data_IF_922742619288
#
_entry.id   IF_922742619288
#
_cell.length_a   1.000
_cell.length_b   1.000
_cell.length_c   1.000
_cell.angle_alpha   90.00
_cell.angle_beta   90.00
_cell.angle_gamma   90.00
#
_symmetry.space_group_name_H-M   'P 1'
#
loop_
_entity.id
_entity.type
_entity.pdbx_description
1 polymer ?
#
# COMPACT_ATOMS: atom_id res chain seq x y z
N UNK A 1 -6.18 -32.62 -20.68
CA UNK A 1 -4.86 -32.30 -19.60
C UNK A 1 -4.57 -33.25 -19.25
N UNK A 2 -4.99 -34.46 -18.59
CA UNK A 2 -4.81 -35.61 -17.31
C UNK A 2 -3.97 -36.47 -18.19
N UNK A 3 -3.96 -36.37 -19.36
CA UNK A 3 -3.53 -37.50 -20.37
C UNK A 3 -1.96 -37.24 -20.61
N UNK A 4 -1.70 -35.63 -20.60
CA UNK A 4 -0.65 -35.28 -20.84
C UNK A 4 0.63 -35.72 -20.01
N UNK A 5 -0.21 -35.24 -18.67
CA UNK A 5 0.80 -35.24 -17.15
C UNK A 5 1.26 -37.10 -16.96
N UNK A 6 0.24 -37.74 -17.26
CA UNK A 6 0.52 -39.60 -17.47
C UNK A 6 1.58 -39.77 -18.09
N UNK A 7 1.93 -39.09 -19.81
CA UNK A 7 2.85 -39.71 -20.44
C UNK A 7 4.24 -38.94 -19.92
N UNK A 8 4.02 -37.89 -19.32
CA UNK A 8 5.10 -36.94 -18.73
C UNK A 8 6.18 -37.88 -17.35
N UNK A 9 4.78 -38.18 -16.45
CA UNK A 9 5.56 -39.09 -15.34
C UNK A 9 6.30 -40.64 -15.70
N UNK A 10 5.81 -41.02 -16.73
CA UNK A 10 5.91 -42.46 -17.09
C UNK A 10 7.46 -42.38 -17.75
N UNK A 11 8.02 -40.99 -18.69
CA UNK A 11 9.29 -40.71 -18.75
C UNK A 11 10.84 -40.46 -18.27
N UNK A 12 10.12 -39.55 -16.92
CA UNK A 12 10.79 -39.39 -15.74
C UNK A 12 11.39 -40.34 -14.83
N UNK A 13 10.42 -41.84 -14.67
CA UNK A 13 10.85 -42.77 -13.48
C UNK A 13 10.87 -42.55 -12.10
N UNK A 14 9.96 -41.13 -11.64
CA UNK A 14 9.60 -40.70 -10.26
C UNK A 14 8.55 -41.70 -9.86
N UNK A 15 8.34 -42.11 -8.55
CA UNK A 15 7.66 -42.95 -7.63
C UNK A 15 6.50 -41.87 -7.91
N UNK A 16 4.87 -42.07 -7.77
CA UNK A 16 4.05 -41.37 -7.71
C UNK A 16 3.98 -40.90 -6.10
N UNK A 17 4.43 -41.28 -5.45
CA UNK A 17 5.13 -40.26 -3.96
C UNK A 17 5.69 -39.35 -3.64
N UNK A 18 6.26 -39.06 -4.76
CA UNK A 18 7.71 -37.80 -4.77
C UNK A 18 6.50 -36.31 -4.95
N UNK A 19 5.99 -37.02 -6.26
CA UNK A 19 4.75 -35.72 -6.47
C UNK A 19 4.08 -35.09 -5.55
N UNK A 20 3.32 -36.21 -4.61
CA UNK A 20 2.45 -35.63 -3.89
C UNK A 20 3.00 -35.38 -2.95
N UNK A 21 4.44 -35.35 -2.44
CA UNK A 21 5.25 -34.65 -1.00
C UNK A 21 5.52 -33.06 -2.37
N UNK A 22 5.78 -33.17 -3.12
CA UNK A 22 6.03 -31.29 -3.55
C UNK A 22 4.75 -30.81 -3.85
N UNK A 23 3.43 -31.03 -4.05
CA UNK A 23 2.66 -30.35 -4.34
C UNK A 23 2.03 -30.14 -3.06
N UNK A 24 2.24 -30.55 -2.02
CA UNK A 24 1.85 -30.49 -0.81
C UNK A 24 2.35 -29.12 0.21
N UNK A 25 3.98 -28.89 -0.12
CA UNK A 25 4.73 -27.85 -0.06
C UNK A 25 4.54 -26.69 -0.49
N UNK A 26 4.18 -26.76 -1.56
CA UNK A 26 3.89 -25.80 -2.38
C UNK A 26 2.94 -25.10 -1.94
N UNK A 27 1.54 -25.81 -1.51
CA UNK A 27 0.26 -25.10 -1.02
C UNK A 27 0.20 -24.40 0.80
N UNK A 28 1.50 -24.39 1.33
CA UNK A 28 1.76 -23.17 2.33
C UNK A 28 2.42 -21.89 1.96
N UNK A 29 2.70 -21.20 0.77
CA UNK A 29 3.02 -19.96 0.49
C UNK A 29 1.88 -19.07 0.02
N UNK A 30 0.58 -19.60 0.73
CA UNK A 30 -0.28 -18.17 0.53
C UNK A 30 0.07 -17.38 1.69
N UNK A 31 0.57 -16.79 2.03
CA UNK A 31 0.87 -15.83 2.88
C UNK A 31 -0.01 -15.25 2.50
N UNK A 32 -0.01 -14.32 3.66
CA UNK A 32 -1.23 -13.15 3.76
C UNK A 32 -0.78 -12.10 2.82
N UNK A 33 -1.88 -12.11 1.46
CA UNK A 33 -1.76 -11.24 0.54
C UNK A 33 -2.29 -9.94 0.83
N UNK A 34 -1.73 -8.64 1.94
CA UNK A 34 -2.24 -7.83 2.85
C UNK A 34 -2.76 -6.90 1.57
N UNK A 35 -4.06 -6.73 1.52
CA UNK A 35 -4.22 -5.59 0.84
C UNK A 35 -4.03 -4.90 1.01
N UNK A 36 -3.06 -4.35 0.00
CA UNK A 36 -2.79 -2.28 -0.35
C UNK A 36 -3.52 -2.08 -1.31
N UNK A 37 -4.66 -2.06 -1.09
CA UNK A 37 -5.17 -0.60 -2.22
C UNK A 37 -5.68 0.19 -1.14
N UNK A 38 -4.62 1.31 -1.28
CA UNK A 38 -4.29 2.40 -1.35
C UNK A 38 -3.78 3.16 -2.62
N UNK A 39 -4.39 4.24 -3.51
CA UNK A 39 -3.65 4.81 -4.46
C UNK A 39 -1.81 4.75 -4.78
N UNK A 40 -1.52 4.01 -4.83
CA UNK A 40 -0.09 4.03 -4.96
C UNK A 40 0.46 5.14 -6.09
N UNK A 41 0.30 6.11 -5.96
CA UNK A 41 1.05 7.13 -7.33
C UNK A 41 2.33 6.73 -6.98
N UNK A 42 3.31 6.07 -8.00
CA UNK A 42 4.70 5.99 -7.70
C UNK A 42 5.51 7.27 -8.15
N UNK A 43 5.79 7.82 -7.61
CA UNK A 43 6.85 8.38 -6.97
C UNK A 43 8.06 7.84 -6.39
N UNK A 44 8.83 7.92 -7.50
CA UNK A 44 9.96 7.31 -6.81
C UNK A 44 10.98 7.67 -5.78
N UNK A 45 10.55 7.37 -4.78
CA UNK A 45 11.41 8.05 -3.32
C UNK A 45 11.06 7.67 -2.21
N UNK A 46 12.20 7.08 -1.67
CA UNK A 46 12.35 6.33 -0.33
C UNK A 46 11.72 7.32 0.85
N UNK A 47 10.40 7.60 0.47
CA UNK A 47 9.86 8.47 1.28
C UNK A 47 9.13 8.71 1.97
N UNK A 48 8.02 9.36 2.91
CA UNK A 48 6.77 8.63 3.70
C UNK A 48 5.67 9.41 2.37
N UNK A 49 4.70 8.70 2.62
CA UNK A 49 3.59 9.28 1.59
C UNK A 49 2.71 10.19 2.31
N UNK A 50 1.80 10.81 1.79
CA UNK A 50 0.96 11.87 2.17
C UNK A 50 -0.09 11.49 3.45
N UNK A 51 -0.29 10.57 3.48
CA UNK A 51 -1.32 9.97 3.98
C UNK A 51 -0.62 9.38 5.78
N UNK A 52 0.41 8.89 5.65
CA UNK A 52 1.40 8.69 6.51
C UNK A 52 1.95 10.10 6.98
N UNK A 53 2.86 10.83 6.64
CA UNK A 53 2.96 12.11 7.11
C UNK A 53 2.06 13.29 7.76
N UNK A 54 0.43 13.04 7.49
CA UNK A 54 -0.89 13.62 7.45
C UNK A 54 -0.93 12.93 9.14
N UNK A 55 -0.94 11.46 9.08
CA UNK A 55 -1.35 10.45 9.97
C UNK A 55 0.11 11.24 11.26
N UNK A 56 0.83 11.20 11.30
CA UNK A 56 2.37 11.42 11.93
C UNK A 56 2.69 13.00 12.37
N UNK A 57 1.98 13.89 11.56
CA UNK A 57 2.60 15.33 11.87
C UNK A 57 1.27 16.13 13.02
N UNK A 58 -0.43 15.47 11.99
CA UNK A 58 -1.30 16.44 12.52
C UNK A 58 -1.64 15.90 13.69
N UNK A 59 -1.36 14.35 14.45
CA UNK A 59 -2.21 13.92 15.47
C UNK A 59 -1.23 14.87 16.71
N UNK A 60 -0.40 15.42 16.67
CA UNK A 60 0.95 15.68 17.87
C UNK A 60 -0.23 16.84 18.53
N UNK A 61 -1.03 17.70 17.93
CA UNK A 61 -1.34 18.45 18.50
C UNK A 61 -3.26 18.73 18.86
N UNK A 62 -3.89 18.44 17.67
CA UNK A 62 -4.98 17.63 18.14
C UNK A 62 -5.72 16.98 17.40
N UNK A 63 -7.42 16.45 17.40
CA UNK A 63 -7.59 15.54 16.68
C UNK A 63 -7.57 15.48 15.22
N UNK A 64 -7.28 14.35 14.20
CA UNK A 64 -7.56 14.38 13.03
C UNK A 64 -8.38 15.03 12.55
N UNK A 65 -8.92 15.58 11.42
CA UNK A 65 -9.61 15.52 10.56
C UNK A 65 -9.48 15.03 9.33
N UNK A 66 -10.46 14.43 8.87
CA UNK A 66 -11.10 13.33 7.86
C UNK A 66 -10.19 14.26 6.47
N UNK A 67 -9.98 13.47 5.32
CA UNK A 67 -9.78 14.81 4.00
C UNK A 67 -11.70 14.97 3.44
N UNK A 68 -12.12 14.63 4.24
CA UNK A 68 -13.88 14.59 3.37
C UNK A 68 -13.97 15.81 4.23
N UNK A 69 -13.68 16.19 5.69
CA UNK A 69 -14.25 17.47 6.21
C UNK A 69 -14.52 18.69 5.38
N UNK A 70 -13.26 19.13 4.50
CA UNK A 70 -12.99 20.18 3.71
C UNK A 70 -13.03 19.96 2.13
N UNK A 71 -13.45 20.68 1.24
CA UNK A 71 -13.33 20.86 0.11
C UNK A 71 -11.79 20.94 -0.58
N UNK A 72 -11.02 20.74 -1.35
CA UNK A 72 -9.92 20.90 -1.92
C UNK A 72 -9.45 21.99 -1.48
N UNK A 73 -10.66 23.17 -2.22
CA UNK A 73 -10.06 24.59 -1.98
C UNK A 73 -10.14 24.88 -0.53
N UNK A 74 -10.69 24.56 0.46
CA UNK A 74 -10.33 24.66 2.04
C UNK A 74 -9.33 24.27 2.69
N UNK A 75 -8.72 22.80 2.10
CA UNK A 75 -7.43 22.02 2.38
C UNK A 75 -6.34 23.06 1.84
N UNK A 76 -6.56 23.66 1.08
CA UNK A 76 -5.36 24.56 0.64
C UNK A 76 -5.35 26.05 1.95
N UNK A 77 -6.35 26.73 2.16
CA UNK A 77 -6.29 27.61 3.20
C UNK A 77 -5.96 26.85 4.41
N UNK A 78 -6.44 25.80 4.94
CA UNK A 78 -5.99 25.19 6.18
C UNK A 78 -4.44 24.99 6.11
N UNK A 79 -4.02 24.25 5.12
CA UNK A 79 -2.76 23.69 4.87
C UNK A 79 -1.43 24.93 4.88
N UNK A 80 -2.25 26.48 4.49
CA UNK A 80 -1.22 27.36 4.63
C UNK A 80 -0.91 27.54 5.73
N UNK A 81 -1.78 27.40 7.03
CA UNK A 81 -1.53 27.76 8.44
C UNK A 81 -0.67 26.34 8.86
N UNK A 82 -1.16 25.51 8.46
CA UNK A 82 -0.65 24.35 9.09
C UNK A 82 0.87 23.91 8.73
N UNK A 83 1.25 24.18 7.51
CA UNK A 83 2.53 24.11 7.49
C UNK A 83 3.58 24.72 8.42
N UNK A 84 3.21 26.04 8.91
CA UNK A 84 3.95 26.80 9.98
C UNK A 84 4.04 26.09 10.90
N UNK A 85 2.45 25.91 11.61
CA UNK A 85 2.21 25.29 13.00
C UNK A 85 2.83 24.01 13.24
N UNK A 86 2.47 23.39 12.26
CA UNK A 86 3.36 21.48 11.92
C UNK A 86 4.99 21.68 12.12
N UNK A 87 5.33 23.17 11.47
CA UNK A 87 6.73 23.30 11.09
C UNK A 87 7.62 22.42 9.81
N UNK A 88 6.18 22.20 8.84
CA UNK A 88 6.45 21.17 7.58
C UNK A 88 7.59 21.12 6.69
N UNK A 89 8.21 20.75 6.09
CA UNK A 89 8.99 21.23 4.79
C UNK A 89 8.52 21.51 3.59
N UNK A 90 8.78 22.06 2.75
CA UNK A 90 7.62 22.11 1.71
C UNK A 90 7.29 20.81 0.79
N UNK A 91 7.90 19.57 0.85
CA UNK A 91 7.80 18.47 0.32
C UNK A 91 6.79 17.73 1.01
N UNK A 92 7.03 17.78 2.20
CA UNK A 92 5.73 17.18 3.38
C UNK A 92 4.34 18.22 3.18
N UNK A 93 4.36 18.98 3.39
CA UNK A 93 3.56 19.90 2.96
C UNK A 93 2.78 19.68 1.32
N UNK A 94 3.18 19.72 0.61
CA UNK A 94 2.85 19.32 -0.62
C UNK A 94 2.50 17.95 -0.64
N UNK A 95 3.09 16.70 0.23
CA UNK A 95 2.17 15.43 0.07
C UNK A 95 1.25 14.84 0.44
N UNK A 96 1.10 15.87 1.78
CA UNK A 96 -0.07 15.80 2.61
C UNK A 96 -0.92 16.94 1.79
N UNK A 97 -0.95 17.99 1.36
CA UNK A 97 -2.11 18.56 0.72
C UNK A 97 -2.77 17.94 -0.58
N UNK A 98 -2.06 16.96 -1.39
CA UNK A 98 -2.07 16.43 -2.34
C UNK A 98 -3.10 14.76 -1.94
N UNK A 99 -2.93 14.63 -0.60
CA UNK A 99 -3.05 13.79 0.18
C UNK A 99 -4.65 13.90 0.39
N UNK A 100 -4.83 15.28 1.26
CA UNK A 100 -6.07 15.77 1.54
C UNK A 100 -6.99 15.98 0.65
N UNK A 101 -6.71 16.38 -0.38
CA UNK A 101 -7.36 17.01 -1.61
C UNK A 101 -8.09 15.69 -2.42
N UNK A 102 -7.15 14.80 -2.48
CA UNK A 102 -7.60 13.42 -3.12
C UNK A 102 -8.83 12.73 -2.21
N UNK A 103 -8.99 12.84 -1.23
CA UNK A 103 -10.07 12.53 -0.40
C UNK A 103 -10.94 13.34 0.15
N UNK A 104 -11.02 14.24 -0.37
CA UNK A 104 -12.25 15.84 -0.30
C UNK A 104 -13.45 15.36 -1.28
#
# INVERSE_FOLDING_TARGET
MKEILSRICKWIGLPAATIIISCAVMTWQIGCATNKQAGEVAVGGTGKGGAELWAQNCVRCHNIRSPSNYSPVQWEVVMMHMRVRANLTPEEHKKILEFLKSGS
#
